data_IF_632562789030
#
_entry.id   IF_632562789030
#
_cell.length_a   1.000
_cell.length_b   1.000
_cell.length_c   1.000
_cell.angle_alpha   90.00
_cell.angle_beta   90.00
_cell.angle_gamma   90.00
#
_symmetry.space_group_name_H-M   'P 1'
#
loop_
_entity.id
_entity.type
_entity.pdbx_description
1 polymer ?
#
# COMPACT_ATOMS: atom_id res chain seq x y z
N UNK A 1 -75.92 -3.09 97.74
CA UNK A 1 -76.26 -2.28 96.57
C UNK A 1 -75.51 -2.92 95.31
N UNK A 2 -75.83 -3.63 94.84
CA UNK A 2 -75.53 -4.73 93.37
C UNK A 2 -75.44 -3.70 92.13
N UNK A 3 -74.21 -3.80 91.81
CA UNK A 3 -74.13 -2.61 90.47
C UNK A 3 -74.31 -3.94 88.95
N UNK A 4 -74.79 -3.59 88.30
CA UNK A 4 -75.41 -4.74 86.99
C UNK A 4 -74.64 -4.22 85.81
N UNK A 5 -73.50 -5.97 85.53
CA UNK A 5 -73.06 -5.03 84.40
C UNK A 5 -73.69 -5.59 83.31
N UNK A 6 -73.69 -4.57 82.05
CA UNK A 6 -74.51 -4.76 80.86
C UNK A 6 -74.07 -6.56 80.46
N UNK A 7 -74.92 -7.40 80.12
CA UNK A 7 -75.54 -8.34 78.90
C UNK A 7 -74.68 -7.85 77.79
N UNK A 8 -73.38 -8.27 77.40
CA UNK A 8 -73.36 -8.57 75.83
C UNK A 8 -74.19 -9.35 75.43
N UNK A 9 -74.85 -8.74 74.02
CA UNK A 9 -76.15 -9.50 73.24
C UNK A 9 -75.22 -11.01 72.43
N UNK A 10 -75.45 -11.62 72.01
CA UNK A 10 -74.86 -12.27 71.35
C UNK A 10 -75.06 -11.92 69.95
N UNK A 11 -73.59 -11.75 69.22
CA UNK A 11 -74.09 -11.02 67.92
C UNK A 11 -74.69 -12.06 67.02
N UNK A 12 -75.58 -11.87 66.08
CA UNK A 12 -76.43 -12.48 65.23
C UNK A 12 -75.27 -13.21 64.31
N UNK A 13 -75.56 -14.67 63.81
CA UNK A 13 -75.39 -15.52 63.14
C UNK A 13 -74.60 -15.11 61.58
N UNK A 14 -75.73 -14.15 61.06
CA UNK A 14 -75.47 -13.20 60.03
C UNK A 14 -74.05 -12.53 59.99
N UNK A 15 -74.11 -11.99 61.04
CA UNK A 15 -73.04 -10.47 61.18
C UNK A 15 -71.39 -11.91 61.16
N UNK A 16 -71.48 -12.53 61.81
CA UNK A 16 -70.38 -13.62 62.00
C UNK A 16 -70.04 -14.11 60.56
N UNK A 17 -71.14 -14.63 59.37
CA UNK A 17 -70.89 -15.03 58.64
C UNK A 17 -70.12 -14.07 57.45
N UNK A 18 -70.91 -12.67 57.72
CA UNK A 18 -70.22 -11.20 56.68
C UNK A 18 -69.06 -11.12 56.97
N UNK A 19 -68.86 -11.08 58.68
CA UNK A 19 -67.28 -10.73 59.06
C UNK A 19 -66.24 -12.24 58.60
N UNK A 20 -66.31 -13.19 58.72
CA UNK A 20 -65.64 -14.47 58.19
C UNK A 20 -65.72 -14.25 56.47
N UNK A 21 -66.56 -13.77 55.50
CA UNK A 21 -66.07 -13.84 54.58
C UNK A 21 -65.27 -12.32 53.98
N UNK A 22 -65.77 -11.02 54.88
CA UNK A 22 -65.00 -10.52 54.71
C UNK A 22 -63.38 -10.70 54.79
N UNK A 23 -62.91 -11.49 56.07
CA UNK A 23 -61.80 -11.74 56.80
C UNK A 23 -61.16 -12.44 55.05
N UNK A 24 -61.96 -13.82 54.77
CA UNK A 24 -61.84 -14.63 53.43
C UNK A 24 -61.52 -14.01 52.21
N UNK A 25 -62.19 -12.73 51.85
CA UNK A 25 -61.85 -12.10 50.96
C UNK A 25 -60.57 -11.11 50.77
N UNK A 26 -60.24 -10.89 52.36
CA UNK A 26 -59.15 -10.45 52.94
C UNK A 26 -57.84 -10.22 52.74
N UNK A 27 -57.85 -11.77 52.93
CA UNK A 27 -56.68 -12.81 53.32
C UNK A 27 -56.89 -13.29 51.57
N UNK A 28 -57.72 -13.65 50.86
CA UNK A 28 -57.78 -13.52 49.46
C UNK A 28 -56.82 -12.46 48.87
N UNK A 29 -57.02 -11.37 48.92
CA UNK A 29 -56.35 -10.12 48.34
C UNK A 29 -54.92 -9.98 48.89
N UNK A 30 -54.90 -10.61 49.65
CA UNK A 30 -53.24 -10.50 50.50
C UNK A 30 -52.24 -11.58 50.21
N UNK A 31 -53.06 -12.31 49.96
CA UNK A 31 -52.08 -13.73 49.20
C UNK A 31 -52.16 -13.59 47.33
N UNK A 32 -53.46 -13.25 47.04
CA UNK A 32 -53.19 -12.46 45.37
C UNK A 32 -52.23 -11.65 45.43
N UNK A 33 -51.69 -10.39 46.27
CA UNK A 33 -50.93 -9.36 46.66
C UNK A 33 -49.54 -10.27 46.23
N UNK A 34 -49.18 -11.25 47.30
CA UNK A 34 -48.06 -11.69 47.38
C UNK A 34 -47.13 -12.49 46.04
N UNK A 35 -48.42 -13.04 45.28
CA UNK A 35 -48.13 -14.09 43.98
C UNK A 35 -48.10 -12.52 43.20
N UNK A 36 -48.89 -11.87 42.80
CA UNK A 36 -48.60 -10.57 41.96
C UNK A 36 -47.77 -9.65 41.76
N UNK A 37 -46.81 -10.04 40.46
CA UNK A 37 -46.04 -9.24 40.57
C UNK A 37 -45.99 -8.56 39.40
N UNK A 38 -45.77 -6.71 39.55
CA UNK A 38 -45.72 -5.57 38.73
C UNK A 38 -43.91 -5.38 38.26
N UNK A 39 -44.13 -4.94 36.99
CA UNK A 39 -42.81 -4.18 36.40
C UNK A 39 -42.23 -3.11 36.78
N UNK A 40 -41.23 -3.01 37.37
CA UNK A 40 -40.62 -1.73 37.16
C UNK A 40 -39.92 -1.29 36.31
N UNK A 41 -40.34 0.04 35.45
CA UNK A 41 -39.89 0.38 33.80
C UNK A 41 -39.09 1.80 34.65
N UNK A 42 -37.55 1.77 33.52
CA UNK A 42 -37.43 2.92 33.40
C UNK A 42 -37.57 3.41 32.12
N UNK A 43 -37.91 4.91 32.50
CA UNK A 43 -38.61 5.44 31.12
C UNK A 43 -37.34 6.62 30.55
N UNK A 44 -37.65 6.16 29.03
CA UNK A 44 -36.31 6.92 28.27
C UNK A 44 -36.96 7.44 26.60
N UNK A 45 -36.56 8.25 26.40
CA UNK A 45 -37.13 9.04 25.04
C UNK A 45 -35.76 8.79 24.17
N UNK A 46 -36.22 8.74 22.96
CA UNK A 46 -35.17 8.76 21.79
C UNK A 46 -36.16 8.63 20.27
N UNK A 47 -35.15 8.25 19.25
CA UNK A 47 -35.41 7.99 18.00
C UNK A 47 -34.77 6.89 17.66
N UNK A 48 -35.30 6.35 16.10
CA UNK A 48 -34.43 5.56 15.31
C UNK A 48 -33.87 5.82 15.01
N UNK A 49 -32.75 5.15 14.78
CA UNK A 49 -31.51 5.34 14.07
C UNK A 49 -31.04 3.98 13.36
N UNK A 50 -30.07 4.11 12.21
CA UNK A 50 -29.94 2.85 11.70
C UNK A 50 -28.20 2.32 12.47
N UNK A 51 -28.49 0.59 12.36
CA UNK A 51 -27.41 0.11 12.84
C UNK A 51 -26.28 0.32 12.12
N UNK A 52 -26.32 0.37 10.59
CA UNK A 52 -25.04 0.89 9.63
C UNK A 52 -24.94 2.41 9.65
N UNK A 53 -23.70 2.74 10.00
CA UNK A 53 -22.84 3.94 10.10
C UNK A 53 -23.47 4.45 8.41
N UNK A 54 -23.69 6.07 8.54
CA UNK A 54 -23.95 6.81 7.20
C UNK A 54 -22.12 7.00 6.45
N UNK A 55 -22.53 6.60 5.28
CA UNK A 55 -21.05 6.38 4.41
C UNK A 55 -20.80 7.99 3.94
N UNK A 56 -19.29 8.21 3.94
CA UNK A 56 -19.28 9.53 3.86
C UNK A 56 -18.48 9.59 2.50
N UNK A 57 -18.45 9.56 1.12
CA UNK A 57 -18.08 9.64 -0.05
C UNK A 57 -17.47 10.96 -0.50
N UNK A 58 -15.67 10.75 -0.20
CA UNK A 58 -15.15 12.06 -0.26
C UNK A 58 -14.24 11.79 -1.83
N UNK A 59 -14.05 12.89 -2.18
CA UNK A 59 -13.05 12.76 -3.32
C UNK A 59 -11.37 12.60 -2.52
N UNK A 60 -10.89 11.71 -3.27
CA UNK A 60 -9.32 11.51 -3.24
C UNK A 60 -8.30 11.70 -3.99
N UNK A 61 -9.04 12.72 -5.01
CA UNK A 61 -8.30 13.43 -5.87
C UNK A 61 -8.72 14.24 -6.51
N UNK A 62 -8.14 15.73 -6.44
CA UNK A 62 -8.59 17.13 -6.71
C UNK A 62 -8.56 16.68 -8.49
N UNK A 63 -10.15 17.22 -8.86
CA UNK A 63 -10.18 17.21 -10.16
C UNK A 63 -11.42 18.13 -11.14
N UNK A 64 -12.01 17.81 -11.77
CA UNK A 64 -12.92 18.70 -12.79
C UNK A 64 -13.90 17.57 -12.43
N UNK A 65 -15.29 17.72 -12.10
CA UNK A 65 -16.67 17.23 -12.81
C UNK A 65 -16.72 16.56 -13.83
N UNK A 66 -16.50 15.47 -14.60
CA UNK A 66 -16.89 15.23 -15.89
C UNK A 66 -18.62 15.03 -15.86
N UNK A 67 -18.59 13.96 -14.96
CA UNK A 67 -20.29 13.19 -14.71
C UNK A 67 -19.95 13.67 -13.53
N UNK A 68 -21.92 13.30 -13.43
CA UNK A 68 -22.43 13.30 -12.14
C UNK A 68 -23.48 11.86 -12.61
N UNK A 69 -23.85 10.88 -12.25
CA UNK A 69 -24.46 9.80 -12.68
C UNK A 69 -25.99 9.35 -11.56
N UNK A 70 -25.73 10.34 -10.40
CA UNK A 70 -26.51 9.94 -9.41
C UNK A 70 -27.30 11.20 -8.72
N UNK A 71 -28.44 10.72 -8.48
CA UNK A 71 -29.50 11.87 -7.75
C UNK A 71 -29.70 11.86 -6.28
N UNK A 72 -29.95 12.71 -5.26
CA UNK A 72 -30.33 13.06 -4.06
C UNK A 72 -31.90 11.94 -3.73
N UNK A 73 -31.75 11.28 -2.95
CA UNK A 73 -32.63 10.40 -2.41
C UNK A 73 -32.45 9.24 -3.42
N UNK A 74 -31.69 9.13 -4.20
CA UNK A 74 -31.70 7.45 -5.44
C UNK A 74 -31.13 6.55 -4.51
N UNK A 75 -31.60 5.18 -4.86
CA UNK A 75 -31.09 4.00 -3.89
C UNK A 75 -29.70 3.30 -4.94
N UNK A 76 -28.87 3.39 -4.70
CA UNK A 76 -27.38 2.69 -5.15
C UNK A 76 -26.74 1.75 -4.15
N UNK A 77 -26.55 0.16 -5.76
CA UNK A 77 -25.74 -0.74 -4.84
C UNK A 77 -24.23 -0.20 -4.61
N UNK A 78 -23.44 -1.19 -3.54
CA UNK A 78 -22.14 -1.09 -3.84
C UNK A 78 -21.67 -1.66 -4.84
N UNK A 79 -20.30 -0.82 -5.19
CA UNK A 79 -19.60 -0.44 -6.64
C UNK A 79 -20.51 0.37 -7.53
N UNK A 80 -21.41 0.80 -7.69
CA UNK A 80 -21.99 1.82 -8.43
C UNK A 80 -21.70 2.74 -8.71
N UNK A 81 -20.67 3.07 -9.90
CA UNK A 81 -20.07 4.71 -10.09
C UNK A 81 -21.29 5.88 -9.84
N UNK A 82 -20.43 6.65 -9.23
CA UNK A 82 -21.62 7.76 -8.18
C UNK A 82 -20.97 8.76 -9.55
N UNK A 83 -20.01 9.09 -9.42
CA UNK A 83 -19.36 10.23 -9.98
C UNK A 83 -18.26 9.79 -10.52
N UNK A 84 -17.95 10.52 -12.03
CA UNK A 84 -16.50 10.53 -12.49
C UNK A 84 -15.59 12.00 -12.64
N UNK A 85 -14.65 11.94 -12.49
CA UNK A 85 -13.85 13.14 -12.61
C UNK A 85 -13.31 12.66 -14.08
N UNK A 86 -12.78 14.19 -14.59
CA UNK A 86 -12.57 14.16 -15.46
C UNK A 86 -10.57 13.36 -15.59
N UNK A 87 -10.91 12.48 -16.69
CA UNK A 87 -9.64 11.95 -16.64
C UNK A 87 -8.31 11.95 -17.59
N UNK A 88 -8.72 12.76 -18.74
CA UNK A 88 -7.51 13.61 -19.48
C UNK A 88 -6.20 13.93 -18.69
N UNK A 89 -5.92 14.61 -18.17
CA UNK A 89 -4.91 14.71 -17.26
C UNK A 89 -4.38 13.45 -17.37
N UNK A 90 -4.72 12.67 -16.20
CA UNK A 90 -4.37 11.39 -15.91
C UNK A 90 -3.68 10.66 -17.00
N UNK A 91 -4.59 10.27 -17.55
CA UNK A 91 -4.55 9.44 -19.01
C UNK A 91 -3.13 9.80 -19.65
N UNK A 92 -3.08 11.54 -20.22
CA UNK A 92 -2.15 11.97 -20.54
C UNK A 92 -0.91 11.84 -20.07
N UNK A 93 -0.70 11.30 -19.16
CA UNK A 93 0.43 11.26 -18.01
C UNK A 93 1.03 10.06 -17.65
N UNK A 94 -0.07 9.06 -18.20
CA UNK A 94 -0.40 7.38 -17.87
C UNK A 94 1.10 7.36 -18.99
N UNK A 95 0.42 7.94 -20.13
CA UNK A 95 0.84 8.13 -21.67
C UNK A 95 2.22 8.27 -21.48
N UNK A 96 2.64 9.44 -20.95
CA UNK A 96 3.74 10.05 -21.01
C UNK A 96 4.83 9.13 -20.10
N UNK A 97 4.60 8.71 -19.04
CA UNK A 97 5.00 7.64 -18.40
C UNK A 97 5.44 6.11 -18.95
N UNK A 98 4.62 5.88 -19.55
CA UNK A 98 4.62 4.99 -20.59
C UNK A 98 5.69 5.02 -21.76
N UNK A 99 5.89 5.64 -22.31
CA UNK A 99 6.76 6.32 -23.55
C UNK A 99 8.28 6.22 -22.90
N UNK A 100 8.27 6.98 -21.42
CA UNK A 100 9.53 7.08 -20.87
C UNK A 100 9.99 5.62 -20.58
N UNK A 101 9.15 4.76 -20.13
CA UNK A 101 9.43 3.59 -19.92
C UNK A 101 10.23 2.82 -21.05
N UNK A 102 9.59 2.89 -21.93
CA UNK A 102 9.69 2.57 -22.85
C UNK A 102 11.40 2.88 -24.07
N UNK A 103 11.55 4.10 -23.99
CA UNK A 103 12.33 4.53 -24.12
C UNK A 103 13.68 3.92 -23.52
N UNK A 104 13.77 4.02 -21.77
CA UNK A 104 14.94 3.72 -21.27
C UNK A 104 14.78 2.28 -21.37
N UNK A 105 13.36 0.92 -21.42
CA UNK A 105 13.74 -0.25 -21.85
C UNK A 105 15.15 -0.55 -23.08
N UNK A 106 14.38 0.57 -24.19
CA UNK A 106 15.06 0.47 -25.18
C UNK A 106 16.95 0.59 -24.96
N UNK A 107 17.61 1.30 -23.90
CA UNK A 107 18.08 1.95 -23.94
C UNK A 107 18.80 0.87 -22.96
N UNK A 108 18.55 0.20 -21.87
CA UNK A 108 18.62 -1.27 -20.96
C UNK A 108 18.77 -2.34 -22.17
N UNK A 109 18.44 -2.35 -22.90
CA UNK A 109 18.67 -3.94 -23.60
C UNK A 109 19.64 -2.95 -24.64
N UNK A 110 20.02 -2.10 -25.24
CA UNK A 110 21.14 -1.71 -26.00
C UNK A 110 22.28 -2.13 -25.45
N UNK A 111 22.56 -1.70 -24.14
CA UNK A 111 23.60 -1.33 -22.89
C UNK A 111 24.24 -3.19 -23.08
N UNK A 112 22.99 -3.71 -22.80
CA UNK A 112 22.94 -5.32 -22.34
C UNK A 112 23.56 -6.17 -23.76
N UNK A 113 22.95 -5.70 -24.95
CA UNK A 113 23.30 -6.05 -25.74
C UNK A 113 25.13 -6.07 -26.45
N UNK A 114 25.41 -4.99 -26.36
CA UNK A 114 26.76 -4.59 -26.32
C UNK A 114 27.99 -5.17 -25.14
N UNK A 115 27.31 -5.11 -23.87
CA UNK A 115 28.15 -6.04 -23.22
C UNK A 115 28.16 -7.28 -23.13
N UNK A 116 26.93 -8.11 -23.70
CA UNK A 116 27.23 -9.47 -24.03
C UNK A 116 27.90 -9.42 -25.59
N UNK A 117 27.56 -9.18 -26.02
CA UNK A 117 28.73 -9.00 -27.28
C UNK A 117 30.41 -8.64 -27.02
N UNK A 118 30.69 -7.81 -26.11
CA UNK A 118 32.00 -8.09 -25.28
C UNK A 118 32.24 -9.06 -24.35
N UNK A 119 31.34 -9.46 -24.02
CA UNK A 119 31.65 -10.92 -23.32
C UNK A 119 31.70 -12.30 -23.74
N UNK A 120 30.83 -12.78 -24.96
CA UNK A 120 30.96 -13.65 -26.10
C UNK A 120 31.54 -13.68 -27.09
N UNK A 121 32.25 -12.46 -27.25
CA UNK A 121 32.66 -12.47 -28.74
C UNK A 121 34.04 -11.89 -28.84
N UNK A 122 35.26 -12.63 -29.40
CA UNK A 122 36.02 -11.79 -29.87
C UNK A 122 36.01 -10.63 -30.68
N UNK A 123 35.85 -9.32 -30.24
CA UNK A 123 35.64 -7.94 -31.00
C UNK A 123 36.83 -7.71 -31.93
N UNK A 124 37.59 -8.69 -32.50
CA UNK A 124 38.33 -9.11 -33.69
C UNK A 124 37.62 -9.63 -34.98
N UNK A 125 36.78 -10.49 -34.40
CA UNK A 125 35.76 -11.46 -35.33
C UNK A 125 35.27 -10.62 -36.20
N UNK A 126 35.34 -10.88 -37.57
CA UNK A 126 34.68 -10.53 -38.96
C UNK A 126 32.84 -10.49 -38.49
N UNK A 127 32.13 -11.20 -37.31
CA UNK A 127 31.06 -11.48 -37.50
C UNK A 127 30.64 -11.03 -36.05
N UNK A 128 31.85 -10.03 -35.48
CA UNK A 128 31.24 -9.08 -34.23
C UNK A 128 30.29 -8.64 -34.09
N UNK A 129 29.97 -7.66 -35.03
CA UNK A 129 28.55 -6.45 -34.82
C UNK A 129 27.33 -7.50 -35.46
N UNK A 130 27.77 -8.52 -36.15
CA UNK A 130 26.31 -9.24 -36.24
C UNK A 130 26.09 -10.26 -35.38
N UNK A 131 26.81 -10.61 -34.60
CA UNK A 131 26.51 -10.98 -33.14
C UNK A 131 25.74 -10.36 -32.77
N UNK A 132 26.96 -8.76 -31.92
CA UNK A 132 26.25 -7.76 -31.29
C UNK A 132 24.91 -7.63 -31.50
N UNK A 133 24.06 -7.66 -32.39
CA UNK A 133 23.13 -6.74 -33.21
C UNK A 133 21.87 -8.11 -32.97
N UNK A 134 22.45 -9.54 -32.91
CA UNK A 134 21.99 -10.99 -32.63
C UNK A 134 21.09 -11.05 -30.94
N UNK A 135 21.72 -9.92 -30.23
CA UNK A 135 21.66 -9.78 -28.63
C UNK A 135 20.70 -8.95 -28.55
N UNK A 136 20.16 -8.26 -29.12
CA UNK A 136 19.23 -7.19 -28.86
C UNK A 136 17.86 -7.72 -28.76
N UNK A 137 17.20 -7.91 -28.06
CA UNK A 137 15.70 -8.81 -28.00
C UNK A 137 14.46 -7.92 -29.03
N UNK A 138 13.70 -8.66 -29.65
CA UNK A 138 12.41 -8.14 -30.36
C UNK A 138 11.79 -7.14 -29.31
N UNK A 139 11.74 -6.16 -30.11
CA UNK A 139 10.29 -5.16 -29.19
C UNK A 139 9.01 -5.43 -28.64
N UNK A 140 8.99 -4.95 -27.80
CA UNK A 140 7.41 -5.51 -27.06
C UNK A 140 6.47 -4.87 -28.21
N UNK A 141 6.11 -4.97 -28.78
CA UNK A 141 5.05 -4.61 -29.55
C UNK A 141 4.85 -2.91 -29.91
N UNK A 142 5.57 -3.29 -31.39
CA UNK A 142 5.02 -2.08 -32.32
C UNK A 142 6.13 -0.91 -32.71
N UNK A 143 6.61 -0.44 -32.35
CA UNK A 143 7.80 0.79 -32.71
C UNK A 143 8.60 -0.10 -33.61
N UNK A 144 8.94 -0.16 -34.41
CA UNK A 144 10.14 -0.72 -35.69
C UNK A 144 10.90 0.31 -35.56
N UNK A 145 10.57 1.38 -35.60
CA UNK A 145 11.79 2.78 -35.45
C UNK A 145 12.63 2.97 -34.46
N UNK A 146 11.75 2.86 -33.47
CA UNK A 146 12.87 2.52 -32.29
C UNK A 146 13.79 1.30 -32.21
N UNK A 147 13.42 0.13 -32.45
CA UNK A 147 14.55 -0.66 -33.09
C UNK A 147 15.50 -0.30 -33.86
N UNK A 148 14.82 0.10 -35.13
CA UNK A 148 16.09 0.49 -36.43
C UNK A 148 16.95 1.34 -35.50
N UNK A 149 16.65 2.21 -35.03
CA UNK A 149 17.49 3.04 -34.02
C UNK A 149 18.36 2.74 -33.12
N UNK A 150 18.09 1.89 -32.40
CA UNK A 150 18.85 0.86 -31.65
C UNK A 150 19.89 -0.51 -32.49
N UNK A 151 19.40 -0.55 -33.87
CA UNK A 151 20.37 -1.51 -34.27
C UNK A 151 21.26 -0.57 -34.82
N UNK A 152 20.65 0.69 -35.49
CA UNK A 152 22.00 1.69 -35.89
C UNK A 152 23.27 1.81 -34.92
N UNK A 153 22.37 2.38 -33.46
CA UNK A 153 23.46 2.91 -32.35
C UNK A 153 24.49 1.71 -31.93
N UNK A 154 23.98 0.22 -31.80
CA UNK A 154 24.95 -0.71 -31.93
C UNK A 154 25.61 -1.05 -32.49
N UNK A 155 25.55 -1.31 -34.20
CA UNK A 155 26.37 -1.44 -35.25
C UNK A 155 27.29 -0.26 -34.77
N UNK A 156 27.13 0.77 -34.98
CA UNK A 156 27.84 2.17 -35.34
C UNK A 156 28.98 2.04 -33.50
N UNK A 157 28.64 2.10 -32.94
CA UNK A 157 29.50 1.73 -31.48
C UNK A 157 30.42 0.26 -31.62
N UNK A 158 29.57 -0.69 -31.67
CA UNK A 158 30.53 -1.71 -31.85
C UNK A 158 31.31 -1.47 -33.08
N UNK A 159 31.35 -1.43 -34.22
CA UNK A 159 32.12 -0.99 -35.63
C UNK A 159 33.40 0.14 -35.55
N UNK A 160 32.84 1.16 -34.10
CA UNK A 160 33.95 2.11 -33.92
C UNK A 160 34.84 1.27 -33.19
N UNK A 161 34.51 0.90 -32.18
CA UNK A 161 35.32 -0.29 -31.49
C UNK A 161 36.40 -0.88 -31.98
N UNK A 162 35.91 -2.02 -32.95
CA UNK A 162 36.02 -2.83 -33.69
C UNK A 162 37.43 -2.25 -34.26
N UNK A 163 37.44 -1.32 -35.01
CA UNK A 163 37.84 -0.41 -35.86
C UNK A 163 39.55 -0.20 -35.04
N UNK A 164 39.03 0.67 -33.73
CA UNK A 164 39.98 0.81 -32.80
C UNK A 164 40.64 -0.04 -32.34
N UNK A 165 40.66 -1.06 -32.40
CA UNK A 165 41.02 -2.45 -31.82
C UNK A 165 42.02 -3.03 -33.41
N UNK A 166 41.30 -3.18 -34.10
CA UNK A 166 42.08 -3.61 -35.41
C UNK A 166 43.53 -2.19 -36.00
N UNK A 167 43.25 -0.69 -35.38
CA UNK A 167 44.05 -0.16 -35.70
C UNK A 167 45.45 -0.73 -34.55
N UNK A 168 45.01 -0.65 -33.07
CA UNK A 168 46.38 -1.51 -32.25
C UNK A 168 46.73 -2.44 -32.70
N UNK A 169 45.82 -3.44 -33.37
CA UNK A 169 46.54 -4.94 -33.85
C UNK A 169 47.47 -4.53 -34.79
N UNK A 170 47.19 -3.84 -35.70
CA UNK A 170 47.93 -3.05 -36.94
C UNK A 170 49.18 -2.84 -36.74
N UNK A 171 49.53 -2.26 -35.23
CA UNK A 171 50.18 -1.40 -35.05
C UNK A 171 51.09 -2.42 -34.37
N UNK A 172 50.60 -3.12 -32.74
CA UNK A 172 51.73 -4.59 -32.82
C UNK A 172 52.32 -5.07 -33.79
N UNK A 173 51.06 -5.98 -34.82
CA UNK A 173 51.91 -6.78 -36.40
C UNK A 173 53.14 -5.88 -36.78
N UNK A 174 53.04 -4.78 -37.21
CA UNK A 174 54.27 -3.69 -37.45
C UNK A 174 55.33 -3.73 -36.82
N UNK A 175 55.16 -3.33 -35.21
CA UNK A 175 56.40 -3.84 -34.61
C UNK A 175 57.08 -5.14 -34.35
N UNK A 176 55.97 -6.09 -34.26
CA UNK A 176 56.87 -7.32 -34.53
C UNK A 176 56.86 -8.07 -35.46
N UNK A 177 56.73 -7.71 -36.88
CA UNK A 177 57.36 -7.43 -38.05
C UNK A 177 59.06 -6.97 -38.01
N UNK A 178 59.12 -5.85 -37.75
CA UNK A 178 60.38 -4.97 -36.87
C UNK A 178 61.14 -5.81 -36.53
N UNK A 179 60.44 -6.32 -35.24
CA UNK A 179 61.41 -7.35 -34.41
C UNK A 179 62.09 -8.41 -34.82
N UNK A 180 61.38 -8.83 -36.18
CA UNK A 180 61.65 -10.25 -36.75
C UNK A 180 62.53 -10.36 -37.84
N UNK A 181 62.99 -8.64 -38.46
CA UNK A 181 63.96 -8.52 -39.17
C UNK A 181 65.47 -7.99 -38.20
N UNK A 182 64.85 -7.55 -36.71
CA UNK A 182 66.40 -7.34 -35.76
C UNK A 182 66.59 -8.44 -35.36
N UNK A 183 66.39 -9.84 -35.66
CA UNK A 183 66.52 -10.76 -34.94
C UNK A 183 67.23 -11.74 -35.99
N UNK A 184 66.89 -11.01 -37.31
CA UNK A 184 67.68 -11.81 -38.27
C UNK A 184 69.04 -11.02 -38.44
N UNK A 185 69.33 -9.76 -38.13
CA UNK A 185 70.23 -9.39 -38.09
C UNK A 185 71.20 -9.48 -37.14
N UNK A 186 70.86 -9.80 -35.63
CA UNK A 186 71.05 -10.18 -34.62
C UNK A 186 71.96 -11.16 -34.84
N UNK A 187 71.34 -12.62 -35.31
CA UNK A 187 71.88 -13.81 -35.69
C UNK A 187 73.53 -13.17 -36.92
N UNK A 188 72.92 -12.61 -37.96
CA UNK A 188 74.31 -12.40 -38.42
C UNK A 188 75.55 -11.63 -37.83
N UNK A 189 74.96 -10.60 -36.81
CA UNK A 189 76.19 -10.47 -36.17
C UNK A 189 76.37 -11.12 -35.22
N UNK A 190 75.97 -11.79 -34.57
CA UNK A 190 76.68 -13.03 -33.91
C UNK A 190 77.49 -14.05 -34.90
N UNK A 191 77.46 -14.27 -35.98
CA UNK A 191 78.53 -15.02 -36.89
C UNK A 191 79.70 -14.10 -37.17
N UNK A 192 79.44 -12.47 -37.24
CA UNK A 192 80.28 -11.73 -37.54
C UNK A 192 81.62 -11.64 -36.29
N UNK A 193 80.85 -11.80 -35.35
CA UNK A 193 81.43 -11.70 -33.96
C UNK A 193 82.06 -12.89 -33.83
N UNK A 194 81.97 -14.04 -33.99
CA UNK A 194 83.09 -15.60 -34.12
C UNK A 194 83.94 -15.22 -34.79
N UNK A 195 83.72 -14.59 -36.33
CA UNK A 195 84.55 -14.73 -37.36
C UNK A 195 85.54 -13.50 -36.70
N UNK A 196 85.19 -12.36 -36.36
CA UNK A 196 86.27 -11.18 -35.32
C UNK A 196 86.77 -11.12 -33.97
N UNK A 197 86.32 -12.37 -33.00
CA UNK A 197 87.02 -13.34 -32.35
C UNK A 197 88.45 -13.98 -32.94
N UNK A 198 87.73 -15.07 -34.11
CA UNK A 198 88.77 -15.54 -34.72
C UNK A 198 89.97 -14.83 -35.24
N UNK A 199 89.89 -13.66 -35.66
CA UNK A 199 90.73 -13.31 -36.58
C UNK A 199 91.17 -12.36 -35.40
N UNK A 200 91.14 -11.78 -34.08
CA UNK A 200 91.70 -11.11 -33.18
C UNK A 200 92.72 -12.41 -32.24
N UNK A 201 91.92 -13.49 -31.90
CA UNK A 201 93.19 -14.09 -31.14
C UNK A 201 94.03 -14.70 -32.23
N UNK A 202 94.10 -14.97 -33.55
CA UNK A 202 95.56 -15.13 -34.33
C UNK A 202 96.36 -13.93 -34.38
N UNK A 203 95.83 -12.41 -34.38
CA UNK A 203 96.74 -11.04 -34.49
C UNK A 203 97.15 -11.14 -33.43
N UNK A 204 96.91 -11.89 -31.90
CA UNK A 204 97.22 -11.81 -30.60
C UNK A 204 98.26 -12.55 -30.63
N UNK A 205 98.07 -13.89 -31.15
CA UNK A 205 99.56 -14.86 -31.35
C UNK A 205 100.37 -14.27 -32.22
N UNK A 206 99.84 -13.64 -33.26
CA UNK A 206 101.32 -13.67 -34.28
C UNK A 206 102.06 -12.40 -33.43
N UNK A 207 101.30 -11.49 -32.75
CA UNK A 207 102.40 -10.07 -32.23
C UNK A 207 102.97 -10.68 -30.91
N UNK A 208 102.05 -11.98 -30.34
CA UNK A 208 103.00 -12.74 -29.27
C UNK A 208 104.45 -12.97 -29.78
N UNK A 209 104.52 -13.40 -31.10
CA UNK A 209 105.29 -14.10 -31.68
C UNK A 209 106.30 -12.75 -32.56
N UNK A 210 105.84 -11.71 -32.35
CA UNK A 210 106.56 -10.52 -32.91
C UNK A 210 106.58 -10.22 -34.59
N UNK A 211 105.54 -10.99 -35.03
CA UNK A 211 105.25 -10.97 -36.62
C UNK A 211 104.37 -9.94 -37.45
N UNK A 212 103.30 -8.83 -35.96
CA UNK A 212 102.93 -8.44 -36.46
C UNK A 212 102.74 -7.23 -35.18
N UNK A 213 102.63 -5.56 -36.05
CA UNK A 213 102.55 -5.07 -35.19
C UNK A 213 101.90 -4.43 -34.47
N UNK A 214 101.50 -3.65 -32.95
CA UNK A 214 100.88 -3.60 -32.14
C UNK A 214 99.28 -2.89 -32.81
N UNK A 215 99.53 -2.19 -33.16
CA UNK A 215 98.88 -1.22 -34.46
C UNK A 215 97.40 -2.10 -34.95
N UNK A 216 98.03 -3.19 -36.14
CA UNK A 216 97.57 -4.21 -36.38
C UNK A 216 96.63 -4.58 -35.20
N UNK A 217 97.24 -5.18 -34.32
CA UNK A 217 96.24 -5.58 -33.39
C UNK A 217 95.24 -4.78 -32.63
N UNK A 218 95.40 -3.74 -32.10
CA UNK A 218 94.56 -2.57 -31.40
C UNK A 218 93.30 -2.61 -32.84
N UNK A 219 93.76 -2.50 -34.29
CA UNK A 219 92.85 -2.67 -35.13
C UNK A 219 91.76 -3.75 -35.31
N UNK A 220 92.28 -4.87 -35.06
CA UNK A 220 91.45 -6.32 -34.75
C UNK A 220 90.55 -5.88 -33.61
N UNK A 221 91.32 -5.66 -32.55
CA UNK A 221 90.44 -5.49 -31.38
C UNK A 221 89.45 -4.09 -31.58
N UNK A 222 89.49 -3.30 -31.79
CA UNK A 222 88.47 -2.09 -31.93
C UNK A 222 87.62 -2.80 -32.89
N UNK A 223 87.77 -3.51 -34.27
CA UNK A 223 86.76 -4.13 -34.94
C UNK A 223 85.31 -5.07 -34.26
N UNK A 224 86.47 -5.82 -33.69
CA UNK A 224 85.98 -7.16 -32.74
C UNK A 224 84.87 -6.30 -31.79
N UNK A 225 85.43 -5.15 -31.07
CA UNK A 225 84.59 -3.90 -30.00
C UNK A 225 83.55 -3.35 -30.87
N UNK A 226 83.67 -2.87 -31.95
CA UNK A 226 82.49 -2.68 -32.91
C UNK A 226 81.51 -3.15 -33.14
N UNK A 227 81.55 -4.66 -33.63
CA UNK A 227 80.67 -5.46 -33.83
C UNK A 227 80.02 -5.98 -32.06
N UNK A 228 80.82 -6.16 -30.73
CA UNK A 228 79.85 -6.05 -29.81
C UNK A 228 79.14 -4.98 -29.49
N UNK A 229 79.63 -3.95 -29.63
CA UNK A 229 78.33 -2.83 -29.45
C UNK A 229 77.27 -2.80 -30.31
N UNK A 230 77.42 -3.03 -31.88
CA UNK A 230 76.47 -3.33 -32.78
C UNK A 230 75.16 -4.45 -32.67
N UNK A 231 75.64 -5.46 -31.87
CA UNK A 231 75.00 -6.17 -30.81
C UNK A 231 74.06 -6.44 -29.78
N UNK A 232 74.75 -5.09 -28.95
CA UNK A 232 73.71 -5.12 -27.41
C UNK A 232 73.46 -3.22 -28.18
N UNK A 233 73.81 -2.99 -29.21
CA UNK A 233 72.70 -1.81 -29.44
C UNK A 233 71.76 -2.33 -30.41
N UNK A 234 71.65 -3.54 -30.78
CA UNK A 234 70.29 -4.52 -31.85
C UNK A 234 69.84 -4.98 -30.59
N UNK A 235 70.02 -5.81 -29.56
CA UNK A 235 69.15 -6.24 -28.38
C UNK A 235 68.76 -5.35 -27.55
N UNK A 236 68.92 -4.07 -27.40
CA UNK A 236 68.45 -3.04 -26.86
C UNK A 236 67.15 -2.58 -27.49
N UNK A 237 67.17 -2.67 -29.02
CA UNK A 237 66.12 -2.35 -29.77
C UNK A 237 64.74 -3.38 -30.01
N UNK A 238 65.50 -5.09 -29.69
CA UNK A 238 64.60 -5.69 -29.51
C UNK A 238 63.95 -5.55 -28.53
N UNK A 239 64.70 -5.41 -26.97
CA UNK A 239 63.65 -5.28 -25.80
C UNK A 239 62.69 -3.72 -25.65
N UNK A 240 62.82 -2.84 -26.68
CA UNK A 240 62.30 -1.41 -26.88
C UNK A 240 60.89 -2.18 -27.73
N UNK A 241 61.36 -2.83 -28.95
CA UNK A 241 59.72 -3.16 -29.50
C UNK A 241 59.41 -4.50 -28.31
N UNK A 242 59.52 -5.38 -27.68
CA UNK A 242 58.88 -5.75 -26.67
C UNK A 242 58.20 -5.10 -25.99
N UNK A 243 58.77 -4.55 -25.29
CA UNK A 243 58.23 -3.24 -24.53
C UNK A 243 57.01 -2.20 -25.32
N UNK A 244 57.21 -1.94 -26.17
CA UNK A 244 55.97 -1.28 -27.35
C UNK A 244 54.72 -2.44 -27.47
N UNK A 245 55.40 -3.90 -27.72
CA UNK A 245 54.15 -4.20 -27.93
C UNK A 245 53.35 -5.20 -26.91
N UNK A 246 54.14 -4.72 -25.54
CA UNK A 246 53.32 -4.75 -24.20
C UNK A 246 52.23 -3.61 -24.13
N UNK A 247 53.00 -2.48 -24.50
CA UNK A 247 52.07 -1.45 -23.86
C UNK A 247 50.65 -0.75 -25.43
N UNK A 248 51.25 -1.53 -26.19
CA UNK A 248 49.94 -2.10 -27.78
C UNK A 248 49.08 -2.75 -26.89
N UNK A 249 49.48 -4.09 -26.03
CA UNK A 249 48.61 -4.77 -25.40
C UNK A 249 47.63 -4.59 -24.49
N UNK A 250 48.25 -3.52 -23.53
CA UNK A 250 48.30 -3.10 -22.49
C UNK A 250 47.03 -2.06 -22.82
N UNK A 251 46.74 -1.03 -23.92
CA UNK A 251 46.22 -0.04 -24.32
C UNK A 251 44.95 -0.79 -24.89
N UNK A 252 44.95 -2.07 -25.87
CA UNK A 252 44.12 -2.80 -26.16
C UNK A 252 43.07 -3.46 -25.35
N UNK A 253 43.73 -3.60 -24.11
CA UNK A 253 42.78 -4.39 -23.05
C UNK A 253 41.69 -3.46 -22.12
N UNK A 254 42.57 -1.92 -22.15
CA UNK A 254 42.33 -0.78 -21.31
C UNK A 254 40.64 -0.61 -22.27
N UNK A 255 40.94 -0.61 -23.69
CA UNK A 255 39.52 0.41 -24.07
C UNK A 255 38.88 -0.67 -24.35
N UNK A 256 38.86 -2.16 -24.21
CA UNK A 256 37.75 -3.08 -23.84
C UNK A 256 37.29 -3.15 -22.41
N UNK A 257 38.10 -2.80 -21.65
CA UNK A 257 37.51 -3.25 -20.15
C UNK A 257 36.77 -1.40 -19.80
N UNK A 258 37.35 -0.21 -20.73
CA UNK A 258 36.67 1.22 -20.27
C UNK A 258 35.29 1.15 -20.93
N UNK A 259 34.91 0.54 -22.15
CA UNK A 259 33.77 0.35 -22.94
C UNK A 259 32.83 -0.54 -22.02
N UNK A 260 33.39 -1.46 -21.65
CA UNK A 260 32.85 -2.48 -20.49
C UNK A 260 32.34 -2.07 -19.25
N UNK A 261 32.87 -0.90 -18.67
CA UNK A 261 33.10 -0.64 -17.77
C UNK A 261 31.83 0.44 -17.75
N UNK A 262 31.59 1.50 -19.02
CA UNK A 262 30.77 2.01 -19.43
C UNK A 262 29.48 1.65 -19.47
N UNK A 263 29.09 0.75 -20.20
CA UNK A 263 28.11 0.00 -20.32
C UNK A 263 27.48 -0.48 -19.31
N UNK A 264 28.25 -1.24 -18.55
CA UNK A 264 28.01 -1.47 -17.10
C UNK A 264 27.33 -0.59 -16.55
N UNK A 265 27.87 0.87 -16.33
CA UNK A 265 27.04 2.33 -15.61
C UNK A 265 26.04 2.54 -15.94
N UNK A 266 25.94 2.49 -17.13
CA UNK A 266 24.81 2.79 -18.39
C UNK A 266 23.66 1.67 -17.73
N UNK A 267 24.01 0.45 -17.83
CA UNK A 267 23.02 -0.44 -17.43
C UNK A 267 22.47 -0.12 -16.28
N UNK A 268 23.72 0.02 -15.21
CA UNK A 268 22.89 0.20 -13.43
C UNK A 268 22.17 1.28 -13.87
N UNK A 269 22.37 2.36 -14.22
CA UNK A 269 21.71 3.58 -14.01
C UNK A 269 20.10 3.99 -15.01
N UNK A 270 20.15 2.95 -16.14
CA UNK A 270 19.20 2.49 -16.54
C UNK A 270 18.17 1.96 -15.74
N UNK A 271 18.22 0.64 -15.34
CA UNK A 271 17.81 -0.16 -14.26
C UNK A 271 16.81 1.10 -12.99
N UNK A 272 18.29 1.80 -12.58
CA UNK A 272 17.45 2.34 -11.42
C UNK A 272 16.42 3.31 -12.10
N UNK A 273 16.39 4.11 -12.94
CA UNK A 273 15.72 5.14 -14.29
C UNK A 273 14.31 4.03 -13.85
N UNK A 274 14.23 2.82 -14.44
CA UNK A 274 13.33 2.20 -14.93
C UNK A 274 12.09 1.91 -13.24
N UNK A 275 12.88 1.38 -12.21
CA UNK A 275 12.40 1.01 -11.16
C UNK A 275 11.56 2.65 -10.71
N UNK A 276 12.32 3.25 -10.77
CA UNK A 276 11.74 4.64 -10.39
C UNK A 276 10.71 5.58 -11.19
N UNK A 277 10.40 4.66 -12.71
CA UNK A 277 9.43 4.86 -13.22
C UNK A 277 8.60 4.34 -13.80
N UNK A 278 8.61 2.85 -13.08
CA UNK A 278 7.76 1.73 -12.58
C UNK A 278 6.75 2.57 -11.50
N UNK A 279 7.67 3.06 -10.66
CA UNK A 279 6.47 3.23 -9.69
C UNK A 279 5.83 4.45 -9.52
N UNK A 280 6.29 5.65 -10.58
CA UNK A 280 5.42 6.81 -10.75
C UNK A 280 4.47 6.21 -11.68
N UNK A 281 4.63 5.32 -12.67
CA UNK A 281 3.60 4.53 -13.49
C UNK A 281 2.30 3.61 -12.28
N UNK A 282 2.53 3.36 -11.09
CA UNK A 282 1.57 2.80 -10.64
C UNK A 282 0.86 3.66 -9.90
N UNK A 283 1.61 4.80 -9.22
CA UNK A 283 0.99 6.19 -8.85
C UNK A 283 -0.09 6.65 -9.75
N UNK A 284 0.44 7.05 -10.60
CA UNK A 284 -0.54 7.46 -11.80
C UNK A 284 -1.49 6.74 -12.04
N UNK A 285 -1.04 5.24 -11.97
CA UNK A 285 -2.13 4.47 -12.55
C UNK A 285 -3.85 4.53 -11.09
N UNK A 286 -2.98 4.58 -10.35
CA UNK A 286 -3.84 5.09 -8.80
C UNK A 286 -4.70 6.00 -8.66
N UNK A 287 -3.75 7.04 -9.35
CA UNK A 287 -4.40 8.41 -9.26
C UNK A 287 -5.97 8.11 -10.80
N UNK A 288 -5.57 7.66 -11.13
CA UNK A 288 -6.34 7.22 -12.83
C UNK A 288 -7.44 6.53 -12.01
N UNK A 289 -7.44 5.92 -11.74
CA UNK A 289 -8.58 4.54 -10.86
C UNK A 289 -9.57 5.34 -9.79
N UNK A 290 -8.86 6.37 -9.38
CA UNK A 290 -9.64 6.89 -8.38
C UNK A 290 -10.27 8.47 -8.66
N UNK A 291 -10.26 8.36 -9.95
CA UNK A 291 -11.10 9.67 -10.34
C UNK A 291 -12.21 9.44 -10.45
N UNK A 292 -12.67 7.73 -10.39
CA UNK A 292 -13.75 7.06 -10.68
C UNK A 292 -14.50 6.88 -9.41
N UNK A 293 -15.79 7.64 -8.62
CA UNK A 293 -15.89 7.19 -7.08
C UNK A 293 -17.38 6.61 -7.46
N UNK A 294 -16.82 5.54 -6.45
CA UNK A 294 -18.15 4.12 -6.42
C UNK A 294 -18.63 4.35 -5.08
N UNK A 295 -19.95 3.40 -5.29
CA UNK A 295 -20.43 3.16 -3.62
C UNK A 295 -20.05 2.15 -2.68
N UNK A 296 -19.30 2.90 -1.71
CA UNK A 296 -18.60 1.76 -0.99
C UNK A 296 -19.69 0.56 -0.24
N UNK A 297 -21.08 1.17 -0.20
CA UNK A 297 -22.32 -0.16 0.34
C UNK A 297 -23.43 0.20 -0.84
N UNK A 298 -24.29 -0.87 -0.13
CA UNK A 298 -26.30 -0.62 -0.67
C UNK A 298 -26.35 0.75 0.38
N UNK A 299 -27.00 1.41 -0.61
CA UNK A 299 -28.09 2.05 0.47
C UNK A 299 -28.36 3.48 -0.84
N UNK A 300 -29.15 4.32 0.34
CA UNK A 300 -30.03 5.56 -0.21
C UNK A 300 -28.96 6.98 -0.16
N UNK A 301 -28.83 7.43 -1.41
CA UNK A 301 -27.79 8.65 -0.88
C UNK A 301 -28.85 9.97 -0.22
N UNK A 302 -28.51 10.24 0.85
CA UNK A 302 -29.09 11.55 1.36
C UNK A 302 -28.94 13.05 1.16
N UNK A 303 -27.82 13.36 1.11
CA UNK A 303 -26.95 14.32 0.98
C UNK A 303 -26.51 14.48 -0.31
N UNK A 304 -26.55 15.48 -1.35
CA UNK A 304 -25.47 15.42 -2.88
C UNK A 304 -24.82 16.85 -2.64
N UNK A 305 -23.72 17.27 -2.08
CA UNK A 305 -23.18 18.77 -2.40
C UNK A 305 -22.62 19.27 -3.36
N UNK A 306 -22.96 18.04 -4.35
CA UNK A 306 -22.53 18.74 -5.62
C UNK A 306 -23.40 18.41 -6.57
N UNK A 307 -23.71 19.37 -7.52
CA UNK A 307 -25.05 19.91 -8.42
C UNK A 307 -24.06 20.54 -9.45
N UNK A 308 -23.08 20.75 -10.24
CA UNK A 308 -22.01 21.37 -11.42
C UNK A 308 -21.39 20.77 -11.73
N UNK A 309 -22.02 20.38 -13.14
CA UNK A 309 -20.80 19.45 -14.35
C UNK A 309 -19.73 20.68 -14.46
N UNK A 310 -18.79 20.23 -14.74
CA UNK A 310 -17.94 21.06 -14.91
C UNK A 310 -16.68 22.03 -13.46
N UNK A 311 -17.89 21.26 -12.53
CA UNK A 311 -17.51 22.10 -10.96
C UNK A 311 -15.63 21.62 -10.83
N UNK A 312 -15.06 22.22 -9.95
CA UNK A 312 -14.58 21.85 -9.43
C UNK A 312 -14.22 21.25 -8.18
N UNK A 313 -13.78 20.06 -7.59
CA UNK A 313 -13.14 19.43 -6.56
C UNK A 313 -12.16 19.46 -5.70
N UNK A 314 -11.52 19.36 -4.85
CA UNK A 314 -10.32 19.43 -3.95
C UNK A 314 -10.40 18.11 -3.03
N UNK A 315 -9.25 17.39 -2.95
CA UNK A 315 -9.32 16.29 -2.05
C UNK A 315 -9.82 15.90 -0.86
N UNK A 316 -10.31 15.43 -0.17
CA UNK A 316 -10.41 15.33 1.09
C UNK A 316 -12.44 15.77 1.27
N UNK A 317 -12.42 16.96 0.15
CA UNK A 317 -13.82 17.12 0.35
C UNK A 317 -15.38 16.39 0.46
N UNK A 318 -15.94 16.27 0.92
CA UNK A 318 -17.45 15.41 1.46
C UNK A 318 -18.11 15.45 -0.07
N UNK A 319 -18.75 14.39 -0.86
CA UNK A 319 -19.36 14.88 -1.91
C UNK A 319 -20.72 14.59 -1.84
N UNK A 320 -21.12 13.27 -1.09
CA UNK A 320 -22.33 13.09 -0.97
C UNK A 320 -22.30 11.98 0.35
N UNK A 321 -23.57 11.56 1.07
CA UNK A 321 -23.65 10.56 2.04
C UNK A 321 -24.56 9.44 1.28
N UNK A 322 -23.91 8.51 1.62
CA UNK A 322 -24.76 7.62 1.96
C UNK A 322 -25.10 6.54 2.85
N UNK A 323 -26.74 6.66 3.16
CA UNK A 323 -27.26 5.75 4.28
C UNK A 323 -27.57 4.63 3.58
N UNK A 324 -27.11 3.59 4.42
CA UNK A 324 -26.90 2.15 4.19
C UNK A 324 -28.50 1.36 4.69
N UNK A 325 -28.98 0.65 3.43
CA UNK A 325 -30.52 0.02 3.48
C UNK A 325 -29.90 -1.12 4.27
N UNK A 326 -29.01 -2.06 4.42
CA UNK A 326 -28.94 -3.27 5.00
C UNK A 326 -28.67 -2.96 6.66
N UNK A 327 -28.80 -1.88 7.37
CA UNK A 327 -28.60 -2.23 8.83
C UNK A 327 -30.18 -2.12 9.73
N UNK A 328 -30.08 -3.45 10.51
CA UNK A 328 -31.50 -3.19 11.50
C UNK A 328 -31.64 -1.77 11.58
N UNK A 329 -32.85 -1.67 12.30
CA UNK A 329 -32.89 -0.42 13.19
C UNK A 329 -32.73 -0.78 14.51
N UNK A 330 -32.31 0.70 15.07
CA UNK A 330 -32.00 0.11 16.40
C UNK A 330 -32.60 1.84 17.16
N UNK A 331 -33.42 1.66 18.19
CA UNK A 331 -33.60 2.75 19.37
C UNK A 331 -32.71 2.96 19.79
N UNK A 332 -31.90 4.48 20.05
CA UNK A 332 -31.23 5.01 20.59
C UNK A 332 -32.72 6.13 21.67
N UNK A 333 -32.32 5.35 23.03
CA UNK A 333 -32.78 6.41 23.81
C UNK A 333 -32.48 6.78 25.10
N UNK A 334 -32.34 7.96 25.52
CA UNK A 334 -31.75 8.42 26.28
C UNK A 334 -32.77 8.58 27.77
N UNK A 335 -31.81 7.94 29.20
CA UNK A 335 -32.66 7.76 30.66
C UNK A 335 -32.00 8.77 31.24
N UNK A 336 -32.27 8.85 32.62
CA UNK A 336 -31.78 9.59 33.72
C UNK A 336 -30.76 9.16 34.22
N UNK A 337 -29.74 10.18 34.88
CA UNK A 337 -28.30 9.44 35.51
C UNK A 337 -29.34 8.74 36.67
N UNK A 338 -30.71 8.57 37.05
CA UNK A 338 -31.18 8.12 38.25
C UNK A 338 -31.51 6.46 37.97
N UNK A 339 -32.10 5.83 36.45
CA UNK A 339 -32.68 4.32 36.29
C UNK A 339 -31.06 3.99 35.82
N UNK A 340 -29.84 4.54 35.44
CA UNK A 340 -28.76 4.06 34.75
C UNK A 340 -28.45 3.12 35.39
N UNK A 341 -28.62 2.78 36.89
CA UNK A 341 -27.87 2.02 37.67
C UNK A 341 -28.74 0.60 37.89
N UNK A 342 -29.35 0.69 36.88
CA UNK A 342 -30.66 -0.54 36.73
C UNK A 342 -30.60 -1.15 35.44
N UNK A 343 -29.90 -0.50 34.90
CA UNK A 343 -30.14 -0.78 33.42
C UNK A 343 -29.05 -2.00 32.48
N UNK A 344 -29.49 -2.45 32.33
CA UNK A 344 -28.05 -3.95 32.09
C UNK A 344 -28.67 -4.86 30.40
N UNK A 345 -27.70 -4.86 29.91
CA UNK A 345 -27.35 -5.87 28.49
C UNK A 345 -28.38 -6.82 28.74
N UNK A 346 -29.64 -6.74 27.36
CA UNK A 346 -30.52 -8.65 27.62
C UNK A 346 -31.66 -7.98 28.44
N UNK A 347 -31.88 -6.66 29.14
CA UNK A 347 -33.48 -6.45 29.91
C UNK A 347 -34.31 -6.18 28.25
N UNK A 348 -35.14 -6.71 28.88
CA UNK A 348 -36.69 -6.42 27.42
C UNK A 348 -37.13 -5.06 27.90
N UNK A 349 -37.64 -4.51 26.96
CA UNK A 349 -37.40 -3.26 26.71
C UNK A 349 -39.41 -3.18 25.64
N UNK A 350 -39.98 -2.45 26.12
CA UNK A 350 -41.27 -1.99 25.19
C UNK A 350 -40.82 -0.60 24.69
N UNK A 351 -41.15 -0.80 23.78
CA UNK A 351 -41.54 0.49 22.78
C UNK A 351 -42.20 1.20 21.99
N UNK A 352 -42.84 2.46 22.28
CA UNK A 352 -43.76 3.31 21.77
C UNK A 352 -43.25 4.06 20.57
N UNK A 353 -43.89 4.23 19.56
CA UNK A 353 -43.37 4.97 18.71
C UNK A 353 -44.57 6.10 18.48
N UNK A 354 -44.37 7.18 18.39
CA UNK A 354 -45.18 8.56 18.68
C UNK A 354 -46.15 8.26 17.47
N UNK A 355 -45.30 8.18 16.33
CA UNK A 355 -46.10 8.30 14.78
C UNK A 355 -47.17 6.91 15.30
N UNK A 356 -46.71 6.09 16.27
CA UNK A 356 -48.43 4.83 15.71
C UNK A 356 -48.69 5.04 17.15
N UNK A 357 -49.64 5.63 17.66
CA UNK A 357 -50.41 5.47 19.17
C UNK A 357 -50.61 3.92 19.97
N UNK A 358 -50.27 3.48 20.83
CA UNK A 358 -50.29 2.46 21.33
C UNK A 358 -51.51 1.68 21.59
N UNK A 359 -52.33 2.47 21.83
CA UNK A 359 -54.36 1.97 21.94
C UNK A 359 -54.46 1.48 20.42
N UNK A 360 -53.61 1.38 19.93
CA UNK A 360 -54.56 1.57 18.27
C UNK A 360 -53.24 0.11 17.81
N UNK A 361 -51.44 0.16 17.98
CA UNK A 361 -50.96 -0.52 17.42
C UNK A 361 -50.70 -1.02 18.66
N UNK A 362 -50.65 -1.42 19.73
CA UNK A 362 -49.74 -2.00 19.94
C UNK A 362 -48.18 -1.51 20.75
N UNK A 363 -47.28 -2.05 21.86
CA UNK A 363 -46.14 -2.01 21.86
C UNK A 363 -45.03 -2.79 21.24
N UNK A 364 -44.19 -2.16 20.86
CA UNK A 364 -43.31 -3.16 20.22
C UNK A 364 -42.33 -3.35 21.39
N UNK A 365 -41.53 -4.87 21.41
CA UNK A 365 -40.58 -5.60 22.13
C UNK A 365 -39.76 -4.76 21.45
N UNK A 366 -38.68 -4.83 22.14
CA UNK A 366 -36.59 -4.60 22.03
C UNK A 366 -36.07 -5.78 23.02
N UNK A 367 -34.74 -5.40 22.68
CA UNK A 367 -33.73 -5.46 23.67
C UNK A 367 -32.73 -4.76 23.93
N UNK A 368 -32.64 -4.49 25.19
CA UNK A 368 -31.46 -3.73 25.40
C UNK A 368 -29.84 -4.45 24.64
N UNK A 369 -29.06 -3.68 24.21
CA UNK A 369 -28.06 -4.55 23.25
C UNK A 369 -26.92 -3.52 24.22
N UNK A 370 -26.58 -2.36 24.16
CA UNK A 370 -25.64 -1.80 24.93
C UNK A 370 -26.17 -0.35 25.80
N UNK A 371 -25.40 -0.43 26.94
CA UNK A 371 -25.93 0.86 27.86
C UNK A 371 -24.70 1.83 27.87
N UNK A 372 -24.87 3.25 27.57
CA UNK A 372 -23.73 3.71 27.05
C UNK A 372 -23.19 4.09 28.66
N UNK A 373 -21.61 4.35 28.46
CA UNK A 373 -20.72 4.52 30.04
C UNK A 373 -20.37 5.87 30.09
N UNK A 374 -20.66 6.87 29.60
CA UNK A 374 -20.71 8.07 29.11
C UNK A 374 -21.61 9.30 29.61
N UNK A 375 -22.49 9.66 30.65
CA UNK A 375 -23.31 11.21 30.33
C UNK A 375 -22.94 11.98 29.44
N UNK A 376 -24.20 12.07 28.35
CA UNK A 376 -24.05 13.26 27.36
C UNK A 376 -24.68 14.18 28.61
N UNK A 377 -23.89 15.61 28.19
CA UNK A 377 -24.68 16.79 28.85
C UNK A 377 -25.43 17.69 27.68
N UNK A 378 -26.00 17.93 27.74
CA UNK A 378 -27.15 19.26 26.67
C UNK A 378 -27.31 20.56 27.51
N UNK A 379 -27.27 21.54 27.26
CA UNK A 379 -27.91 22.49 27.84
C UNK A 379 -29.13 22.83 28.47
N UNK A 380 -30.01 21.72 28.18
CA UNK A 380 -31.26 21.69 28.12
C UNK A 380 -31.42 20.42 29.26
N UNK A 381 -30.69 19.44 29.40
CA UNK A 381 -31.02 17.81 29.86
C UNK A 381 -29.52 17.77 30.56
N UNK A 382 -30.03 17.68 31.95
CA UNK A 382 -29.05 17.33 33.44
C UNK A 382 -28.66 15.67 32.93
N UNK A 383 -27.54 15.26 32.67
CA UNK A 383 -26.62 13.84 32.26
C UNK A 383 -27.49 13.30 32.05
N UNK A 384 -27.86 12.93 31.13
CA UNK A 384 -28.69 11.34 29.87
C UNK A 384 -27.97 10.53 29.77
N UNK A 385 -28.08 8.75 29.18
CA UNK A 385 -26.71 7.93 29.39
C UNK A 385 -27.48 7.74 28.08
N UNK A 386 -26.89 7.36 26.83
CA UNK A 386 -27.72 6.76 25.71
C UNK A 386 -27.74 5.33 26.03
N UNK A 387 -29.00 4.64 25.95
CA UNK A 387 -28.98 3.16 26.04
C UNK A 387 -29.56 2.70 24.26
N UNK A 388 -28.86 1.78 23.61
CA UNK A 388 -29.09 1.27 22.28
C UNK A 388 -29.82 -0.24 22.27
N UNK A 389 -31.49 -0.29 22.07
CA UNK A 389 -32.30 -1.19 22.04
C UNK A 389 -32.74 -1.73 20.86
N UNK A 390 -32.07 -3.20 20.40
CA UNK A 390 -32.21 -3.80 19.29
C UNK A 390 -34.07 -4.10 19.19
N UNK A 391 -35.11 -3.71 18.39
CA UNK A 391 -35.94 -4.22 17.94
C UNK A 391 -36.18 -5.33 17.33
N UNK A 392 -37.70 -5.79 17.77
CA UNK A 392 -37.73 -7.19 17.58
C UNK A 392 -38.20 -7.43 16.26
N UNK A 393 -38.93 -6.64 15.89
CA UNK A 393 -39.85 -6.24 13.97
C UNK A 393 -39.42 -5.24 13.74
N UNK A 394 -39.04 -5.13 12.50
CA UNK A 394 -39.16 -3.90 11.83
C UNK A 394 -40.38 -3.19 11.20
N UNK A 395 -41.47 -3.96 11.38
CA UNK A 395 -42.64 -3.13 10.68
C UNK A 395 -43.40 -3.46 11.72
N UNK A 396 -44.66 -2.82 11.63
CA UNK A 396 -46.27 -2.79 12.37
C UNK A 396 -47.14 -3.22 10.90
N UNK A 397 -47.84 -4.19 11.28
CA UNK A 397 -49.03 -5.04 11.28
C UNK A 397 -50.31 -4.25 10.63
N UNK A 398 -50.95 -3.61 9.71
CA UNK A 398 -52.20 -3.05 10.16
C UNK A 398 -53.23 -3.22 9.38
N UNK A 399 -54.46 -4.13 9.47
CA UNK A 399 -55.34 -3.97 8.11
C UNK A 399 -54.52 -4.83 6.76
N UNK A 400 -53.64 -5.99 6.86
CA UNK A 400 -52.88 -6.71 6.16
C UNK A 400 -51.62 -5.57 5.02
N UNK A 401 -51.78 -4.38 5.61
CA UNK A 401 -50.78 -3.42 5.14
C UNK A 401 -49.65 -3.42 6.34
N UNK A 402 -48.49 -3.56 5.88
CA UNK A 402 -46.72 -3.41 6.52
C UNK A 402 -46.41 -1.97 6.45
N UNK A 403 -46.34 -1.63 7.29
CA UNK A 403 -46.16 -0.28 8.06
C UNK A 403 -44.49 -0.74 8.51
N UNK A 404 -43.26 0.33 8.11
CA UNK A 404 -41.82 -0.26 7.98
C UNK A 404 -41.48 0.91 9.20
N UNK A 405 -40.65 1.21 9.75
CA UNK A 405 -39.97 2.05 10.74
C UNK A 405 -39.44 2.97 9.81
N UNK A 406 -38.75 3.95 10.10
CA UNK A 406 -37.94 4.98 9.05
C UNK A 406 -36.48 5.55 10.48
N UNK A 407 -35.61 5.58 9.78
CA UNK A 407 -34.99 6.30 10.75
C UNK A 407 -35.42 7.84 11.16
N UNK A 408 -35.41 8.43 12.33
CA UNK A 408 -35.58 9.68 13.03
C UNK A 408 -37.02 9.87 13.63
N UNK A 409 -38.01 8.43 13.49
CA UNK A 409 -39.05 8.29 14.19
C UNK A 409 -38.38 8.24 15.91
N UNK A 410 -39.68 9.58 15.96
CA UNK A 410 -39.38 9.50 18.04
C UNK A 410 -40.46 8.19 18.31
N UNK A 411 -39.60 7.72 19.78
CA UNK A 411 -40.01 6.52 20.44
C UNK A 411 -39.85 7.13 21.98
N UNK A 412 -40.89 6.44 22.46
CA UNK A 412 -40.72 6.40 23.83
C UNK A 412 -40.58 4.91 24.26
N UNK A 413 -38.79 4.70 25.38
CA UNK A 413 -38.97 3.12 25.36
C UNK A 413 -39.38 2.89 27.08
N UNK A 414 -40.10 1.89 27.22
CA UNK A 414 -40.05 1.33 29.00
C UNK A 414 -39.33 0.34 28.89
N UNK A 415 -38.33 0.44 29.81
CA UNK A 415 -37.18 -0.84 30.03
C UNK A 415 -37.53 -1.13 31.09
N UNK A 416 -37.68 -2.28 31.25
CA UNK A 416 -37.81 -3.55 32.44
C UNK A 416 -36.68 -3.65 33.13
N UNK A 417 -36.46 -3.24 34.41
CA UNK A 417 -35.29 -3.14 35.18
C UNK A 417 -35.69 -4.32 36.51
N UNK A 418 -36.85 -4.04 37.05
CA UNK A 418 -37.32 -5.57 38.00
C UNK A 418 -38.75 -5.33 37.96
N UNK A 419 -38.87 -6.78 38.80
CA UNK A 419 -39.96 -7.17 39.38
C UNK A 419 -40.44 -7.51 40.76
N UNK A 420 -41.57 -6.48 41.02
CA UNK A 420 -41.86 -6.03 42.37
C UNK A 420 -43.37 -7.22 43.06
N UNK A 421 -43.28 -7.50 43.80
CA UNK A 421 -44.52 -8.06 44.23
C UNK A 421 -45.41 -7.15 44.70
N UNK A 422 -46.73 -7.09 44.32
CA UNK A 422 -47.63 -5.46 44.77
C UNK A 422 -47.64 -5.35 46.19
N UNK A 423 -47.78 -6.27 47.31
CA UNK A 423 -47.72 -6.68 48.70
C UNK A 423 -46.62 -5.54 49.07
N UNK A 424 -45.24 -5.19 48.26
CA UNK A 424 -44.33 -4.47 48.93
C UNK A 424 -44.61 -3.17 48.65
N UNK A 425 -45.27 -2.42 47.66
CA UNK A 425 -46.01 -0.93 47.80
C UNK A 425 -46.36 -0.80 48.81
N UNK A 426 -47.19 -1.27 49.49
CA UNK A 426 -47.91 -0.87 50.90
C UNK A 426 -47.00 -1.22 52.22
N UNK A 427 -45.77 -1.93 52.14
CA UNK A 427 -45.30 -2.09 52.79
C UNK A 427 -43.87 -0.90 53.33
N UNK A 428 -43.96 -0.32 51.84
CA UNK A 428 -42.48 0.73 51.22
C UNK A 428 -42.57 1.91 51.80
N UNK A 429 -43.79 2.60 52.57
CA UNK A 429 -44.16 3.85 53.00
C UNK A 429 -43.36 3.45 54.72
N UNK A 430 -43.57 2.47 55.11
CA UNK A 430 -43.72 1.83 56.65
C UNK A 430 -41.94 1.75 56.60
N UNK A 431 -41.31 0.94 55.94
CA UNK A 431 -40.21 0.67 55.72
C UNK A 431 -39.25 1.54 56.04
N UNK A 432 -39.45 2.67 54.96
CA UNK A 432 -38.72 4.26 54.67
C UNK A 432 -38.77 4.59 55.79
N UNK A 433 -39.90 4.50 56.80
CA UNK A 433 -40.23 5.52 57.91
C UNK A 433 -39.26 4.34 59.28
N UNK A 434 -39.48 3.26 59.08
CA UNK A 434 -38.43 2.88 59.83
C UNK A 434 -36.95 3.09 59.90
N UNK A 435 -36.73 2.94 58.10
CA UNK A 435 -35.12 2.95 58.06
C UNK A 435 -34.65 4.66 58.46
N UNK A 436 -35.66 5.19 58.56
CA UNK A 436 -34.81 6.82 58.74
C UNK A 436 -35.12 7.41 60.13
N UNK A 437 -36.03 6.11 60.66
CA UNK A 437 -35.89 6.87 62.64
C UNK A 437 -34.87 5.95 62.99
N UNK A 438 -34.16 4.39 62.03
CA UNK A 438 -32.81 3.68 63.08
C UNK A 438 -32.01 4.66 62.28
N UNK A 439 -31.54 5.17 61.79
CA UNK A 439 -30.45 6.24 61.10
C UNK A 439 -30.30 7.17 61.07
N UNK A 440 -30.55 7.61 63.25
CA UNK A 440 -30.21 9.04 63.47
C UNK A 440 -28.42 9.15 63.55
N UNK A 441 -28.18 9.47 63.04
CA UNK A 441 -27.09 10.48 62.92
C UNK A 441 -26.90 11.74 62.38
#
# INVERSE_FOLDING_TARGET
MADKAPYLRPLSPTLHMVVAVLIALFLFIVIGSFIAKTEIVARGQGSVIPTAYVQLVQAQNTGRIEKILVKEGQFVHQGDLLIQLDPREALNECARVQADIAQQTLQAQIATAILTALHESDPLDKDFVTKGLAYLPAPPSGNATARIEGEKLISATLQSLQDKLRALKAQADRVERSGATQHAQLDRLEDDRQLSQGKLKAAKSLMETKVISQAVYLERLHDFKNVEHEILTNQRRLEENAAEINTLRQQRQSLISDEIARYRQLSRETELNLQGLKAKLDSTQYHLDHLSLYAPVDGRIDDLSIHTLGGFVEAGKTLMRIVPDAGGLIVEAFFDNRDIGFLEKGQRAYIKFSAFPPERFGVIHGTVVNVGATARYNKEINGVYAVLIKIDQDHITLNNKHLKFIPGMTVTTDVITSKRRLISYFFEPITKILEQSLKER
#
